data_IF_970419810418
#
_entry.id   IF_970419810418
#
_cell.length_a   1.000
_cell.length_b   1.000
_cell.length_c   1.000
_cell.angle_alpha   90.00
_cell.angle_beta   90.00
_cell.angle_gamma   90.00
#
_symmetry.space_group_name_H-M   'P 1'
#
loop_
_entity.id
_entity.type
_entity.pdbx_description
1 polymer ?
#
# COMPACT_ATOMS: atom_id res chain seq x y z
N UNK A 1 -8.35 -18.82 6.11
CA UNK A 1 -8.87 -17.46 6.69
C UNK A 1 -8.03 -16.34 5.42
N UNK A 2 -8.90 -15.75 4.90
CA UNK A 2 -8.01 -14.61 4.35
C UNK A 2 -7.69 -13.46 4.92
N UNK A 3 -6.91 -12.60 5.05
CA UNK A 3 -6.33 -11.60 6.20
C UNK A 3 -5.69 -10.52 5.67
N UNK A 4 -5.80 -9.11 5.90
CA UNK A 4 -5.14 -8.12 5.56
C UNK A 4 -3.61 -7.99 6.15
N UNK A 5 -2.84 -7.67 5.38
CA UNK A 5 -1.22 -7.54 5.63
C UNK A 5 -0.81 -6.17 5.49
N UNK A 6 -0.14 -5.46 6.36
CA UNK A 6 0.60 -4.32 6.03
C UNK A 6 2.04 -4.24 5.25
N UNK A 7 2.73 -3.77 4.63
CA UNK A 7 3.72 -3.37 4.59
C UNK A 7 4.24 -1.74 4.42
N UNK A 8 4.68 -1.35 5.33
CA UNK A 8 5.64 0.04 5.87
C UNK A 8 6.87 -0.04 5.44
N UNK A 9 7.47 -0.08 4.38
CA UNK A 9 8.69 -0.45 4.19
C UNK A 9 9.82 1.14 3.64
N UNK A 10 11.29 1.23 3.76
CA UNK A 10 12.24 2.79 2.63
C UNK A 10 11.81 2.30 1.59
N UNK A 11 11.56 3.00 0.69
CA UNK A 11 11.88 3.00 -0.77
C UNK A 11 12.61 4.04 -0.98
N UNK A 12 13.29 4.57 -2.18
CA UNK A 12 13.99 5.35 -2.76
C UNK A 12 12.70 6.04 -4.19
N UNK A 13 12.36 7.19 -4.37
CA UNK A 13 11.49 7.33 -4.91
C UNK A 13 12.31 8.69 -5.73
N UNK A 14 11.99 8.68 -7.11
CA UNK A 14 12.40 9.53 -7.77
C UNK A 14 11.85 11.00 -7.56
N UNK A 15 11.73 12.44 -6.82
CA UNK A 15 11.22 13.40 -7.04
C UNK A 15 11.65 14.50 -8.56
N UNK A 16 10.30 14.30 -9.26
CA UNK A 16 10.89 15.28 -9.92
C UNK A 16 10.92 16.68 -9.80
N UNK A 17 10.53 17.10 -8.85
CA UNK A 17 10.69 18.50 -8.50
C UNK A 17 11.97 19.26 -8.05
N UNK A 18 12.67 18.06 -7.14
CA UNK A 18 13.94 18.29 -6.68
C UNK A 18 14.82 17.33 -7.56
N UNK A 19 14.37 16.90 -8.65
CA UNK A 19 15.42 16.53 -9.84
C UNK A 19 16.47 15.05 -9.15
N UNK A 20 16.16 14.64 -7.90
CA UNK A 20 17.35 13.24 -7.09
C UNK A 20 16.29 12.44 -6.54
N UNK A 21 16.91 11.54 -6.33
CA UNK A 21 16.39 10.07 -5.46
C UNK A 21 15.96 10.58 -3.97
N UNK A 22 14.76 10.51 -3.41
CA UNK A 22 14.42 10.65 -1.80
C UNK A 22 13.80 9.53 -1.43
N UNK A 23 14.42 9.48 -0.14
CA UNK A 23 13.62 8.52 0.57
C UNK A 23 12.32 8.82 1.39
N UNK A 24 11.55 7.80 0.93
CA UNK A 24 9.91 7.73 1.31
C UNK A 24 9.90 6.40 2.05
N UNK A 25 8.44 6.32 2.85
CA UNK A 25 8.21 5.16 3.32
C UNK A 25 7.05 4.76 2.26
N UNK A 26 7.14 3.66 1.57
CA UNK A 26 6.24 2.64 0.86
C UNK A 26 5.17 2.39 1.64
N UNK A 27 4.39 1.97 1.41
CA UNK A 27 2.91 1.62 1.80
C UNK A 27 1.91 0.94 0.55
N UNK A 28 1.81 -0.36 1.19
CA UNK A 28 0.80 -1.43 0.90
C UNK A 28 0.10 -2.26 1.03
N UNK A 29 -0.62 -2.55 1.21
CA UNK A 29 -2.09 -3.07 1.80
C UNK A 29 -2.42 -4.44 0.68
N UNK A 30 -1.96 -5.36 1.09
CA UNK A 30 -2.34 -7.29 0.93
C UNK A 30 -3.52 -7.69 1.17
N UNK A 31 -4.19 -8.43 0.77
CA UNK A 31 -5.48 -9.26 0.63
C UNK A 31 -4.24 -10.37 0.77
N UNK A 32 -4.31 -11.74 1.33
CA UNK A 32 -3.29 -12.89 1.70
C UNK A 32 -4.31 -13.89 1.91
N UNK A 33 -4.80 -14.53 0.63
CA UNK A 33 -5.22 -15.90 0.66
C UNK A 33 -4.98 -17.24 1.36
N UNK A 34 -5.68 -17.75 1.14
CA UNK A 34 -5.68 -18.93 2.25
C UNK A 34 -4.31 -20.27 2.09
N UNK A 35 -3.48 -19.91 1.41
CA UNK A 35 -2.51 -20.37 0.78
C UNK A 35 -1.06 -19.39 1.27
N UNK A 36 -1.76 -18.81 1.65
CA UNK A 36 -0.47 -17.72 1.91
C UNK A 36 0.03 -16.41 0.43
N UNK A 37 -0.49 -16.95 -0.65
CA UNK A 37 -0.02 -15.75 -1.89
C UNK A 37 -1.06 -14.65 -1.60
N UNK A 38 -0.57 -13.56 -2.02
CA UNK A 38 -1.02 -12.41 -2.48
C UNK A 38 -2.40 -12.73 -3.32
N UNK A 39 -3.64 -12.66 -2.93
CA UNK A 39 -4.80 -12.59 -3.67
C UNK A 39 -5.30 -11.58 -4.37
N UNK A 40 -4.66 -9.57 -3.46
CA UNK A 40 -4.77 -8.91 -3.77
C UNK A 40 -4.43 -7.86 -3.33
N UNK A 41 -3.99 -6.68 -3.83
CA UNK A 41 -3.17 -5.73 -3.27
C UNK A 41 -3.65 -4.36 -3.97
N UNK A 42 -3.50 -3.49 -3.43
CA UNK A 42 -3.31 -2.08 -3.14
C UNK A 42 -2.71 -1.09 -2.69
N UNK A 43 -2.23 -0.25 -3.62
CA UNK A 43 -0.44 0.41 -3.49
C UNK A 43 0.31 0.38 -5.01
N UNK A 44 1.42 1.07 -4.86
CA UNK A 44 2.11 1.87 -3.54
C UNK A 44 1.68 3.34 -2.80
N UNK A 45 1.43 3.65 -1.75
CA UNK A 45 1.48 5.16 -1.19
C UNK A 45 2.81 5.41 -1.04
N UNK A 46 3.53 6.61 -1.03
CA UNK A 46 4.52 6.77 -0.81
C UNK A 46 4.55 7.97 0.62
N UNK A 47 4.58 8.13 1.96
CA UNK A 47 4.47 8.84 2.75
C UNK A 47 5.92 9.05 3.94
N UNK A 48 5.74 10.20 4.24
CA UNK A 48 7.24 11.29 5.16
C UNK A 48 7.39 10.80 6.46
N UNK A 49 6.11 10.63 7.15
CA UNK A 49 5.79 11.28 8.56
C UNK A 49 5.09 9.42 8.55
N UNK A 50 4.85 9.14 10.05
CA UNK A 50 4.40 8.07 10.81
C UNK A 50 2.54 8.39 10.45
N UNK A 51 2.11 9.35 10.24
CA UNK A 51 0.58 10.04 10.24
C UNK A 51 -0.07 9.39 8.70
N UNK A 52 1.20 9.89 7.82
CA UNK A 52 1.02 9.88 6.70
C UNK A 52 0.87 8.13 6.22
N UNK A 53 1.29 7.82 6.90
CA UNK A 53 1.31 6.04 7.12
C UNK A 53 -0.12 5.36 6.96
N UNK A 54 -0.31 6.00 8.05
CA UNK A 54 -1.48 5.60 8.60
C UNK A 54 -2.76 5.77 7.96
N UNK A 55 -2.55 7.31 7.58
CA UNK A 55 -3.93 8.11 6.68
C UNK A 55 -3.86 6.76 5.01
N UNK A 56 -2.43 6.46 4.52
CA UNK A 56 -2.40 5.77 3.50
C UNK A 56 -2.61 4.35 3.48
N UNK A 57 -2.63 3.79 4.63
CA UNK A 57 -3.30 2.16 5.21
C UNK A 57 -5.10 2.52 5.15
N UNK A 58 -5.13 2.98 5.58
CA UNK A 58 -6.86 3.05 5.74
C UNK A 58 -7.06 3.54 4.59
N UNK A 59 -6.64 4.28 3.52
CA UNK A 59 -6.99 4.32 2.33
C UNK A 59 -7.19 3.10 1.54
N UNK A 60 -5.56 2.83 1.82
CA UNK A 60 -5.20 1.47 0.82
C UNK A 60 -6.49 0.11 0.70
N UNK A 61 -6.76 0.15 2.28
CA UNK A 61 -7.39 -1.27 2.77
C UNK A 61 -9.03 -0.90 2.37
N UNK A 62 -9.12 0.38 2.27
CA UNK A 62 -10.91 1.06 1.77
C UNK A 62 -10.74 0.69 -0.18
N UNK A 63 -9.69 1.16 -0.78
CA UNK A 63 -9.63 1.08 -2.07
C UNK A 63 -9.67 -0.14 -2.36
N UNK A 64 -8.81 -1.13 -1.45
CA UNK A 64 -8.64 -2.88 -1.39
C UNK A 64 -10.42 -3.46 -0.81
N UNK A 65 -11.02 -3.23 -0.51
CA UNK A 65 -12.32 -3.70 0.39
C UNK A 65 -13.35 -3.07 -0.95
N UNK A 66 -13.16 -2.41 -1.67
CA UNK A 66 -14.07 -1.53 -2.40
C UNK A 66 -13.83 -2.23 -3.75
N UNK A 67 -12.40 -2.70 -4.16
CA UNK A 67 -12.70 -3.33 -5.78
C UNK A 67 -12.82 -4.78 -5.26
N UNK A 68 -13.07 -5.17 -4.15
CA UNK A 68 -13.31 -6.79 -3.67
C UNK A 68 -15.29 -6.92 -3.83
N UNK A 69 -15.46 -5.74 -3.86
CA UNK A 69 -16.95 -5.77 -3.39
C UNK A 69 -17.47 -5.69 -5.12
N UNK A 70 -16.43 -4.70 -5.95
CA UNK A 70 -17.16 -4.18 -7.72
C UNK A 70 -16.40 -5.63 -8.42
N UNK A 71 -15.97 -6.42 -8.27
CA UNK A 71 -15.90 -7.86 -8.66
C UNK A 71 -14.70 -7.65 -10.06
N UNK A 72 -14.41 -6.31 -9.96
CA UNK A 72 -13.04 -5.53 -11.23
C UNK A 72 -12.01 -5.93 -10.71
N UNK A 73 -10.91 -6.73 -11.22
CA UNK A 73 -9.65 -6.84 -10.64
C UNK A 73 -8.96 -6.32 -11.28
#
# INVERSE_FOLDING_TARGET
>A
MMSFTIAADKALVWDRQQNQMVQKIRVVVSLIGNRGSIYREAGPLYAETGQEVFEAVQLLRTRLIQSLASGVG
#
